data_IF_949868313241
#
_entry.id   IF_949868313241
#
_cell.length_a   1.000
_cell.length_b   1.000
_cell.length_c   1.000
_cell.angle_alpha   90.00
_cell.angle_beta   90.00
_cell.angle_gamma   90.00
#
_symmetry.space_group_name_H-M   'P 1'
#
loop_
_entity.id
_entity.type
_entity.pdbx_description
1 polymer ?
#
# COMPACT_ATOMS: atom_id res chain seq x y z
N UNK A 1 3.02 7.39 26.76
CA UNK A 1 1.43 7.22 26.74
C UNK A 1 0.96 8.40 26.94
N UNK A 2 -0.48 8.17 26.12
CA UNK A 2 -1.78 9.61 26.50
C UNK A 2 -2.77 9.07 27.05
N UNK A 3 -3.10 9.97 28.48
CA UNK A 3 -4.07 9.43 28.90
C UNK A 3 -5.39 10.77 28.98
N UNK A 4 -6.09 9.79 28.69
CA UNK A 4 -7.18 10.01 28.56
C UNK A 4 -8.50 9.85 29.69
N UNK A 5 -8.93 11.23 30.36
CA UNK A 5 -10.17 10.88 31.49
C UNK A 5 -11.13 11.48 30.80
N UNK A 6 -12.44 10.67 30.98
CA UNK A 6 -13.68 10.55 31.42
C UNK A 6 -14.44 12.36 31.51
N UNK A 7 -13.46 13.07 32.38
CA UNK A 7 -14.20 14.08 33.37
C UNK A 7 -13.51 15.17 32.95
N UNK A 8 -13.01 15.34 31.39
CA UNK A 8 -11.99 16.39 30.98
C UNK A 8 -13.84 16.53 29.91
N UNK A 9 -13.61 18.25 29.88
CA UNK A 9 -14.60 18.87 28.52
C UNK A 9 -14.08 18.32 27.15
N UNK A 10 -13.34 17.93 26.74
CA UNK A 10 -12.91 17.09 25.22
C UNK A 10 -12.88 16.23 25.16
N UNK A 11 -13.82 15.39 26.33
CA UNK A 11 -13.54 13.67 26.36
C UNK A 11 -13.97 12.98 25.16
N UNK A 12 -15.25 13.11 24.67
CA UNK A 12 -15.83 12.46 23.40
C UNK A 12 -14.95 13.20 22.00
N UNK A 13 -14.70 13.94 21.90
CA UNK A 13 -13.34 14.26 20.96
C UNK A 13 -11.46 13.64 21.25
N UNK A 14 -11.56 13.69 22.23
CA UNK A 14 -10.49 13.10 22.43
C UNK A 14 -10.18 11.29 22.20
N UNK A 15 -11.50 10.94 22.48
CA UNK A 15 -11.93 9.39 22.21
C UNK A 15 -11.75 9.48 20.84
N UNK A 16 -12.67 10.43 20.05
CA UNK A 16 -12.50 10.05 18.27
C UNK A 16 -11.41 9.98 17.93
N UNK A 17 -10.59 10.73 18.41
CA UNK A 17 -9.08 11.01 17.95
C UNK A 17 -8.33 9.70 18.25
N UNK A 18 -8.62 8.54 19.05
CA UNK A 18 -8.14 7.27 18.74
C UNK A 18 -8.69 6.61 18.09
N UNK A 19 -10.19 6.91 17.39
CA UNK A 19 -10.61 5.96 15.85
C UNK A 19 -10.09 6.23 14.76
N UNK A 20 -8.96 5.47 15.01
CA UNK A 20 -8.15 5.12 13.88
C UNK A 20 -8.63 4.56 12.36
N UNK A 21 -9.85 4.68 11.84
CA UNK A 21 -10.41 4.00 10.82
C UNK A 21 -9.08 4.65 9.82
N UNK A 22 -8.16 4.05 9.56
CA UNK A 22 -7.00 5.02 8.36
C UNK A 22 -8.03 4.78 7.04
N UNK A 23 -8.92 5.99 6.21
CA UNK A 23 -9.05 5.87 5.15
C UNK A 23 -7.85 6.00 4.28
N UNK A 24 -7.50 5.75 3.34
CA UNK A 24 -6.31 6.05 2.53
C UNK A 24 -6.65 7.08 1.88
N UNK A 25 -5.99 8.06 1.36
CA UNK A 25 -6.22 9.41 1.35
C UNK A 25 -6.59 9.10 -0.50
N UNK A 26 -7.30 9.87 -1.14
CA UNK A 26 -7.91 9.75 -1.96
C UNK A 26 -6.87 9.65 -3.23
N UNK A 27 -5.04 10.43 -3.01
CA UNK A 27 -4.18 9.97 -4.31
C UNK A 27 -3.90 8.84 -4.20
N UNK A 28 -3.88 8.30 -3.09
CA UNK A 28 -2.95 6.64 -2.87
C UNK A 28 -4.74 6.07 -3.49
N UNK A 29 -5.36 5.57 -3.08
CA UNK A 29 -6.48 5.28 -3.98
C UNK A 29 -6.40 5.28 -5.45
N UNK A 30 -6.40 6.54 -6.00
CA UNK A 30 -6.02 6.82 -7.15
C UNK A 30 -4.79 5.99 -8.19
N UNK A 31 -3.72 6.11 -7.27
CA UNK A 31 -2.13 5.52 -7.80
C UNK A 31 -2.63 3.88 -7.70
N UNK A 32 -3.45 3.21 -6.71
CA UNK A 32 -3.69 1.68 -7.05
C UNK A 32 -4.86 1.73 -7.95
N UNK A 33 -5.38 2.44 -8.64
CA UNK A 33 -6.36 2.28 -9.50
C UNK A 33 -5.66 2.04 -10.56
N UNK A 34 -4.63 2.79 -10.98
CA UNK A 34 -3.94 3.21 -12.56
C UNK A 34 -2.84 2.15 -12.48
N UNK A 35 -2.57 1.68 -11.28
CA UNK A 35 -1.34 0.55 -10.98
C UNK A 35 -2.20 -0.61 -11.88
N UNK A 36 -3.45 -1.14 -11.19
CA UNK A 36 -4.34 -2.35 -11.04
C UNK A 36 -4.90 -2.07 -12.46
N UNK A 37 -4.87 -0.86 -13.28
CA UNK A 37 -5.44 -0.82 -14.76
C UNK A 37 -4.38 -1.15 -15.72
N UNK A 38 -2.97 -0.35 -15.59
CA UNK A 38 -2.07 -0.79 -15.85
C UNK A 38 -1.47 -2.40 -16.31
N UNK A 39 -1.70 -2.60 -15.42
CA UNK A 39 -1.54 -4.61 -15.42
C UNK A 39 -2.50 -5.19 -16.08
N UNK A 40 -3.47 -5.00 -15.62
CA UNK A 40 -4.80 -5.17 -16.39
C UNK A 40 -4.56 -5.32 -18.03
N UNK A 41 -3.91 -3.96 -18.75
CA UNK A 41 -3.97 -4.17 -19.74
C UNK A 41 -2.86 -4.47 -20.42
N UNK A 42 -1.64 -4.46 -20.07
CA UNK A 42 -0.50 -4.34 -20.77
C UNK A 42 0.16 -5.86 -19.91
N UNK A 43 -0.26 -6.20 -18.73
CA UNK A 43 0.23 -8.28 -18.35
C UNK A 43 1.44 -7.47 -17.77
N UNK A 44 2.64 -8.57 -18.06
CA UNK A 44 3.89 -8.85 -17.63
C UNK A 44 4.64 -7.66 -17.85
N UNK A 45 4.72 -6.67 -18.60
CA UNK A 45 5.43 -5.41 -19.28
C UNK A 45 5.35 -4.27 -18.15
N UNK A 46 4.00 -4.20 -17.29
CA UNK A 46 3.46 -3.31 -16.72
C UNK A 46 3.88 -3.63 -15.03
N UNK A 47 4.26 -4.86 -14.67
CA UNK A 47 4.37 -5.71 -13.82
C UNK A 47 5.83 -5.40 -13.55
N UNK A 48 6.51 -5.59 -14.36
CA UNK A 48 8.27 -5.50 -14.50
C UNK A 48 8.66 -3.77 -14.26
N UNK A 49 7.81 -3.44 -15.14
CA UNK A 49 8.00 -2.06 -15.01
C UNK A 49 7.71 -1.17 -13.58
N UNK A 50 6.68 -1.48 -13.11
CA UNK A 50 6.57 -1.22 -11.34
C UNK A 50 7.40 -1.95 -10.02
N UNK A 51 7.99 -3.14 -10.74
CA UNK A 51 9.28 -3.46 -9.63
C UNK A 51 10.27 -2.87 -9.54
N UNK A 52 10.56 -2.37 -10.93
CA UNK A 52 11.62 -1.88 -11.33
C UNK A 52 11.80 0.01 -10.01
N UNK A 53 9.99 0.29 -10.44
CA UNK A 53 10.18 1.67 -9.81
C UNK A 53 9.69 1.50 -8.65
N UNK A 54 9.20 0.69 -7.69
CA UNK A 54 8.86 0.50 -6.84
C UNK A 54 10.13 -0.56 -5.63
N UNK A 55 10.32 -1.52 -5.99
CA UNK A 55 11.42 -2.28 -5.58
C UNK A 55 13.02 -2.34 -5.36
N UNK A 56 12.56 -1.05 -7.28
CA UNK A 56 14.43 -0.98 -7.46
C UNK A 56 15.44 -2.10 -8.12
N UNK A 57 14.45 -3.35 -8.43
CA UNK A 57 15.11 -4.47 -9.05
C UNK A 57 14.28 -4.28 -10.45
N UNK A 58 15.68 -4.97 -11.32
CA UNK A 58 15.19 -5.04 -12.40
C UNK A 58 15.55 -6.49 -12.88
N UNK A 59 14.15 -7.06 -13.36
CA UNK A 59 14.02 -8.21 -13.57
C UNK A 59 14.14 -8.29 -15.65
N UNK A 60 14.84 -9.43 -16.02
CA UNK A 60 15.11 -9.41 -17.21
C UNK A 60 13.79 -10.12 -17.63
N UNK A 61 12.80 -10.91 -17.16
CA UNK A 61 11.61 -11.25 -17.48
C UNK A 61 10.88 -11.76 -16.47
N UNK A 62 9.88 -11.67 -16.40
CA UNK A 62 8.63 -12.26 -15.67
C UNK A 62 8.53 -13.55 -14.48
N UNK A 63 9.14 -14.26 -15.54
CA UNK A 63 9.71 -15.87 -15.16
C UNK A 63 10.55 -15.43 -13.79
N UNK A 64 11.21 -14.54 -13.74
CA UNK A 64 12.56 -14.05 -13.01
C UNK A 64 11.78 -13.53 -11.91
N UNK A 65 10.41 -13.50 -11.70
CA UNK A 65 10.09 -12.78 -10.17
C UNK A 65 10.02 -13.81 -9.13
N UNK A 66 9.63 -15.45 -9.83
CA UNK A 66 9.26 -16.66 -9.55
C UNK A 66 10.49 -17.10 -9.12
N UNK A 67 10.62 -17.10 -7.23
CA UNK A 67 11.61 -17.75 -6.27
C UNK A 67 11.78 -19.35 -7.19
N UNK A 68 12.95 -19.86 -7.11
CA UNK A 68 13.15 -21.32 -7.45
C UNK A 68 13.36 -22.43 -6.58
N UNK A 69 12.83 -22.94 -6.50
CA UNK A 69 12.81 -24.39 -5.19
C UNK A 69 14.92 -24.89 -4.32
N UNK A 70 15.14 -24.04 -5.26
CA UNK A 70 16.90 -24.62 -4.73
C UNK A 70 16.89 -23.10 -3.60
N UNK A 71 16.23 -22.09 -3.82
CA UNK A 71 16.81 -20.77 -2.93
C UNK A 71 15.56 -20.63 -1.81
N UNK A 72 14.66 -21.78 -1.47
CA UNK A 72 14.13 -21.37 -0.47
C UNK A 72 14.65 -22.68 0.70
#
# INVERSE_FOLDING_TARGET
MRLISHQQKNFRSALRSLDRRSQPLAHVERTVSEVVGAVREKGDAALLAFAEKFDGVKFKSAKALRVTEAEL
#
